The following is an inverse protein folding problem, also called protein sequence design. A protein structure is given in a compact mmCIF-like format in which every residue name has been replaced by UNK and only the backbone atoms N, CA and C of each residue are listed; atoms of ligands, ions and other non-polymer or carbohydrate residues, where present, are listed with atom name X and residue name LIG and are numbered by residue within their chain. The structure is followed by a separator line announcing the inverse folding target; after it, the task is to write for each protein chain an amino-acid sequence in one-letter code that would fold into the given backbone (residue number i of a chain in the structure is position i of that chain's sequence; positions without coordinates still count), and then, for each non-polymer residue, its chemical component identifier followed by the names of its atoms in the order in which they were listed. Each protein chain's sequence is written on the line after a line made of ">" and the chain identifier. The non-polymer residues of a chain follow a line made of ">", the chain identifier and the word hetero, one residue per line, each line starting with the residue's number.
data_IF_207756711911
#
_entry.id   IF_207756711911
#
_cell.length_a   1.000
_cell.length_b   1.000
_cell.length_c   1.000
_cell.angle_alpha   90.00
_cell.angle_beta   90.00
_cell.angle_gamma   90.00
#
_symmetry.space_group_name_H-M   'P 1'
#
loop_
_entity.id
_entity.type
_entity.pdbx_description
1 polymer ?
#
# COMPACT_ATOMS: atom_id res chain seq x y z
N UNK A 1 28.76 5.36 12.53
CA UNK A 1 27.54 5.48 14.07
C UNK A 1 28.11 5.61 14.75
N UNK A 2 28.42 6.34 16.44
CA UNK A 2 28.41 5.84 17.59
C UNK A 2 27.70 5.07 18.12
N UNK A 3 26.59 6.47 17.95
CA UNK A 3 25.58 5.54 18.98
C UNK A 3 23.70 6.68 18.35
N UNK A 4 23.08 5.50 18.44
CA UNK A 4 21.51 5.89 17.89
C UNK A 4 20.92 5.25 18.96
N UNK A 5 19.73 5.73 19.83
CA UNK A 5 18.52 6.03 20.41
C UNK A 5 17.41 6.08 19.89
N UNK A 6 16.57 4.80 19.62
CA UNK A 6 14.86 5.11 19.39
C UNK A 6 13.87 4.84 20.59
N UNK A 7 13.20 5.42 21.33
CA UNK A 7 12.31 5.07 22.02
C UNK A 7 10.80 5.15 21.78
N UNK A 8 10.03 4.51 21.81
CA UNK A 8 8.69 4.46 21.93
C UNK A 8 7.69 4.43 23.13
N UNK A 9 6.83 5.32 23.91
CA UNK A 9 6.18 5.41 24.96
C UNK A 9 4.81 5.50 24.28
N UNK A 10 4.12 4.42 24.88
CA UNK A 10 2.23 3.89 24.49
C UNK A 10 1.33 3.93 25.62
N UNK A 11 0.78 4.67 26.27
CA UNK A 11 -0.21 4.62 27.34
C UNK A 11 -0.60 3.54 27.33
N UNK A 12 -0.36 2.62 28.82
CA UNK A 12 -1.52 1.46 29.44
C UNK A 12 -2.92 1.31 28.14
N UNK A 13 -2.37 -0.30 27.87
CA UNK A 13 -3.38 -0.44 27.16
C UNK A 13 -3.24 -0.50 25.65
N UNK A 14 -2.57 0.16 25.02
CA UNK A 14 -2.22 -0.03 23.98
C UNK A 14 -0.69 -0.75 23.61
N UNK A 15 -0.72 -1.79 23.06
CA UNK A 15 0.32 -3.01 22.80
C UNK A 15 1.32 -2.24 20.90
N UNK A 16 2.12 -2.34 21.15
CA UNK A 16 3.45 -2.27 20.16
C UNK A 16 3.92 -3.42 20.25
N UNK A 17 4.52 -4.16 18.84
CA UNK A 17 5.23 -4.66 18.52
C UNK A 17 5.94 -4.36 17.62
N UNK A 18 7.43 -4.83 17.88
CA UNK A 18 8.56 -5.28 17.18
C UNK A 18 9.14 -6.42 16.46
N UNK A 19 9.85 -6.06 15.42
CA UNK A 19 10.96 -7.38 14.36
C UNK A 19 12.07 -6.85 14.31
N UNK A 20 13.29 -7.29 14.59
CA UNK A 20 14.45 -7.04 14.78
C UNK A 20 14.98 -8.31 13.23
N UNK A 21 15.83 -7.29 12.60
CA UNK A 21 16.56 -8.03 11.54
C UNK A 21 17.95 -7.44 11.26
N UNK A 22 18.69 -8.39 10.73
CA UNK A 22 20.30 -8.42 10.93
C UNK A 22 20.84 -7.97 11.64
N UNK A 23 20.44 -8.10 13.49
CA UNK A 23 21.17 -7.10 14.68
C UNK A 23 21.74 -8.30 15.47
N UNK A 24 21.50 -9.14 14.58
CA UNK A 24 22.74 -11.11 15.25
C UNK A 24 23.84 -10.49 15.30
N UNK A 25 24.96 -10.58 16.58
CA UNK A 25 26.36 -10.39 16.48
C UNK A 25 26.36 -8.47 16.05
N UNK A 26 25.61 -7.88 16.01
CA UNK A 26 26.36 -6.40 16.33
C UNK A 26 25.47 -5.82 17.52
N UNK A 27 25.84 -4.64 17.94
CA UNK A 27 25.90 -3.53 19.47
C UNK A 27 24.45 -3.01 18.76
N UNK A 28 23.41 -3.99 18.86
CA UNK A 28 22.02 -3.23 19.28
C UNK A 28 21.18 -4.21 20.10
N UNK A 29 20.33 -3.43 21.04
CA UNK A 29 19.76 -3.78 21.90
C UNK A 29 18.24 -3.55 21.85
N UNK A 30 17.26 -3.75 21.95
CA UNK A 30 16.01 -3.50 21.65
C UNK A 30 15.82 -4.10 23.71
N UNK A 31 15.25 -3.49 24.23
CA UNK A 31 14.09 -3.59 26.16
C UNK A 31 13.30 -3.01 25.93
N UNK A 32 12.38 -3.66 26.47
CA UNK A 32 10.84 -3.49 27.02
C UNK A 32 11.12 -3.27 28.51
N UNK A 33 9.42 -2.25 28.57
CA UNK A 33 9.52 -1.98 30.29
C UNK A 33 8.52 -1.42 30.58
N UNK A 34 7.78 -1.81 31.42
CA UNK A 34 6.48 -0.84 31.80
C UNK A 34 6.96 0.64 32.96
N UNK A 35 6.28 1.39 32.19
CA UNK A 35 6.05 2.59 32.95
C UNK A 35 5.30 2.70 34.41
N UNK A 36 5.46 3.54 34.85
CA UNK A 36 4.99 3.64 36.45
C UNK A 36 3.64 3.84 36.52
N UNK A 37 2.72 4.41 35.15
CA UNK A 37 1.26 4.69 34.89
C UNK A 37 1.26 3.39 34.15
N UNK A 38 1.18 2.33 33.88
CA UNK A 38 1.27 0.93 33.12
C UNK A 38 1.25 1.13 31.71
N UNK A 39 2.47 2.32 31.38
CA UNK A 39 2.72 2.38 29.51
C UNK A 39 3.56 1.49 29.27
N UNK A 40 3.70 0.91 28.13
CA UNK A 40 4.54 0.36 27.44
C UNK A 40 5.44 1.15 27.02
N UNK A 41 6.60 0.82 27.55
CA UNK A 41 8.27 1.69 27.15
C UNK A 41 8.73 0.67 26.12
N UNK A 42 9.36 0.97 25.32
CA UNK A 42 10.25 0.29 24.08
C UNK A 42 10.87 1.25 23.82
N UNK A 43 12.50 1.05 23.93
CA UNK A 43 14.10 1.54 23.46
C UNK A 43 14.54 0.55 23.21
N UNK A 44 15.44 1.12 21.81
CA UNK A 44 16.18 0.55 20.86
C UNK A 44 17.61 1.13 20.77
N UNK A 45 18.54 0.57 21.04
CA UNK A 45 19.82 1.39 21.13
C UNK A 45 20.90 0.73 20.30
N UNK A 46 21.51 1.38 19.63
CA UNK A 46 22.65 0.85 18.67
C UNK A 46 23.69 1.61 18.97
N UNK A 47 24.86 0.80 19.30
CA UNK A 47 26.40 1.15 19.49
C UNK A 47 27.66 1.29 18.87
N UNK A 48 28.44 1.59 18.02
CA UNK A 48 29.59 1.63 16.83
C UNK A 48 29.31 1.29 16.15
N UNK A 49 28.37 0.67 15.47
CA UNK A 49 28.05 0.16 13.66
C UNK A 49 28.71 0.50 13.06
N UNK A 50 29.75 -0.43 12.02
CA UNK A 50 30.49 -0.36 11.53
C UNK A 50 29.49 -0.01 10.01
N UNK A 51 30.33 1.15 8.95
CA UNK A 51 29.72 1.25 7.88
C UNK A 51 29.45 -0.25 6.65
N UNK A 52 28.70 -0.46 6.43
CA UNK A 52 28.05 -1.37 5.17
C UNK A 52 28.35 -0.75 4.07
N UNK A 53 29.56 -1.31 3.27
CA UNK A 53 29.76 -1.07 2.06
C UNK A 53 28.94 -1.37 0.97
N UNK A 54 28.45 -0.64 -0.04
CA UNK A 54 27.48 -1.97 -1.13
C UNK A 54 28.55 -2.26 -2.07
N UNK A 55 28.88 -3.81 -1.99
CA UNK A 55 29.56 -4.21 -3.29
C UNK A 55 28.57 -4.28 -4.49
N UNK A 56 29.44 -4.22 -5.80
CA UNK A 56 28.73 -4.77 -7.18
C UNK A 56 28.50 -6.06 -6.91
N UNK A 57 27.11 -6.55 -7.42
CA UNK A 57 26.70 -7.59 -7.54
C UNK A 57 26.19 -7.99 -6.29
N UNK A 58 26.63 -8.04 -5.18
CA UNK A 58 26.35 -8.18 -3.48
C UNK A 58 25.13 -8.13 -3.54
N UNK A 59 24.25 -8.20 -2.04
CA UNK A 59 23.29 -9.00 -2.12
C UNK A 59 22.72 -7.72 -1.89
N UNK A 60 20.92 -7.19 -1.49
CA UNK A 60 20.30 -5.99 -1.77
C UNK A 60 20.37 -5.39 -0.14
N UNK A 61 21.28 -3.91 -0.73
CA UNK A 61 21.49 -3.55 0.47
C UNK A 61 20.80 -3.29 1.68
N UNK A 62 19.47 -3.41 1.06
CA UNK A 62 18.49 -3.71 2.35
C UNK A 62 18.37 -4.89 3.28
N UNK A 63 18.87 -5.82 2.66
CA UNK A 63 19.12 -7.18 3.14
C UNK A 63 20.33 -7.73 4.36
N UNK A 64 21.28 -6.09 4.12
CA UNK A 64 22.71 -5.91 5.01
C UNK A 64 22.52 -5.49 5.95
N UNK A 65 21.07 -4.08 6.19
CA UNK A 65 20.69 -3.70 6.96
C UNK A 65 20.64 -4.13 8.28
N UNK A 66 21.07 -3.19 9.59
CA UNK A 66 20.37 -3.74 10.87
C UNK A 66 19.38 -2.78 10.70
N UNK A 67 17.75 -3.73 11.21
CA UNK A 67 16.98 -2.94 11.25
C UNK A 67 15.92 -3.36 12.48
N UNK A 68 15.32 -2.50 12.68
CA UNK A 68 14.16 -2.94 13.98
C UNK A 68 12.74 -2.23 13.26
N UNK A 69 12.17 -2.94 12.85
CA UNK A 69 10.44 -2.55 12.61
C UNK A 69 9.98 -2.49 14.10
N UNK A 70 8.49 -1.24 14.20
CA UNK A 70 7.40 -1.32 14.93
C UNK A 70 6.42 -1.17 14.69
N UNK A 71 5.26 -1.56 15.04
CA UNK A 71 4.08 -1.37 14.63
C UNK A 71 3.43 -1.78 15.71
N UNK A 72 2.17 -0.51 15.78
CA UNK A 72 1.00 -0.54 16.58
C UNK A 72 0.31 -1.92 16.43
N UNK A 73 -0.52 -2.61 16.97
CA UNK A 73 -1.08 -3.76 17.39
C UNK A 73 -2.96 -2.88 17.03
N UNK A 74 -3.18 -2.41 17.91
CA UNK A 74 -4.24 -1.68 17.73
C UNK A 74 -4.25 -0.04 17.52
N UNK A 75 -4.68 0.63 16.21
CA UNK A 75 -4.97 2.53 15.88
C UNK A 75 -5.82 2.92 15.80
N UNK A 76 -5.94 4.40 15.61
CA UNK A 76 -7.23 5.14 15.70
C UNK A 76 -6.30 5.66 14.37
N UNK A 77 -6.68 6.01 12.82
CA UNK A 77 -6.36 7.12 11.95
C UNK A 77 -7.84 8.23 11.89
N UNK A 78 -7.96 9.10 12.09
CA UNK A 78 -8.57 10.22 11.92
C UNK A 78 -9.88 9.51 12.94
N UNK A 79 -10.91 8.97 12.02
CA UNK A 79 -12.24 8.62 12.53
C UNK A 79 -12.22 6.92 12.36
N UNK A 80 -11.48 6.72 11.91
CA UNK A 80 -11.47 5.52 12.01
C UNK A 80 -10.58 4.32 12.94
N UNK A 81 -10.71 3.29 13.09
CA UNK A 81 -9.78 2.55 14.05
C UNK A 81 -9.78 1.13 13.38
N UNK A 82 -8.82 0.72 13.28
CA UNK A 82 -8.10 -0.26 12.91
C UNK A 82 -7.26 -1.12 13.45
N UNK A 83 -7.13 -2.30 12.95
CA UNK A 83 -6.09 -3.95 14.07
C UNK A 83 -4.67 -4.09 13.25
N UNK A 84 -3.49 -3.91 13.51
CA UNK A 84 -2.25 -4.35 12.66
C UNK A 84 -1.50 -5.23 13.46
N UNK A 85 -2.64 -5.91 13.79
CA UNK A 85 -2.27 -7.51 14.77
C UNK A 85 -1.64 -8.85 13.75
N UNK A 86 -2.61 -8.59 12.49
CA UNK A 86 -1.88 -9.63 11.26
C UNK A 86 -2.20 -8.80 9.81
N UNK A 87 -1.52 -9.37 9.03
CA UNK A 87 -1.88 -8.98 7.83
C UNK A 87 -3.73 -9.30 7.18
N UNK A 88 -4.35 -10.02 8.03
CA UNK A 88 -5.56 -10.12 7.40
C UNK A 88 -6.45 -8.79 7.75
N UNK A 89 -6.00 -8.68 9.53
CA UNK A 89 -7.34 -7.40 10.41
C UNK A 89 -6.80 -6.34 9.58
N UNK A 90 -5.34 -6.02 8.90
CA UNK A 90 -5.04 -4.54 8.54
C UNK A 90 -5.74 -4.28 7.07
N UNK A 91 -5.75 -5.47 6.37
CA UNK A 91 -6.54 -5.65 4.91
C UNK A 91 -7.98 -5.57 5.06
N UNK A 92 -8.79 -6.02 6.08
CA UNK A 92 -9.73 -5.61 6.35
C UNK A 92 -10.25 -4.45 6.97
N UNK A 93 -9.21 -3.70 7.50
CA UNK A 93 -9.30 -2.32 7.93
C UNK A 93 -9.19 -1.20 6.27
N UNK A 94 -8.53 -1.64 5.68
CA UNK A 94 -7.83 -1.16 4.19
C UNK A 94 -9.21 -1.09 3.51
N UNK A 95 -10.03 -2.62 3.06
CA UNK A 95 -10.96 -2.85 2.70
C UNK A 95 -11.90 -1.54 2.85
N UNK A 96 -12.26 -1.36 4.35
CA UNK A 96 -13.03 -0.51 4.80
C UNK A 96 -12.81 0.37 4.74
N UNK A 97 -12.14 1.41 4.50
CA UNK A 97 -11.70 2.77 3.55
C UNK A 97 -12.33 2.66 2.13
N UNK A 98 -12.48 1.52 1.05
CA UNK A 98 -13.37 1.38 0.03
C UNK A 98 -14.82 1.75 -0.30
N UNK A 99 -15.22 1.35 1.22
CA UNK A 99 -16.91 1.54 0.98
C UNK A 99 -17.55 2.74 0.83
N UNK A 100 -18.61 2.37 0.31
CA UNK A 100 -18.39 3.79 -0.73
C UNK A 100 -17.71 4.41 -1.80
N UNK A 101 -16.82 4.37 -1.76
CA UNK A 101 -15.79 4.95 -2.77
C UNK A 101 -15.96 4.43 -4.26
N UNK A 102 -16.62 3.53 -4.75
CA UNK A 102 -16.75 3.06 -5.90
C UNK A 102 -18.13 3.35 -6.91
N UNK A 103 -19.15 4.44 -6.43
CA UNK A 103 -20.02 4.47 -7.14
C UNK A 103 -19.56 5.78 -8.18
N UNK A 104 -19.95 5.24 -8.99
CA UNK A 104 -20.04 5.50 -10.66
C UNK A 104 -21.43 6.77 -11.20
N UNK A 105 -21.09 7.53 -11.43
CA UNK A 105 -22.72 8.21 -12.14
C UNK A 105 -23.50 7.38 -13.19
N UNK A 106 -24.67 7.45 -13.50
CA UNK A 106 -25.10 6.99 -14.21
C UNK A 106 -25.05 7.17 -15.71
N UNK A 107 -24.72 8.30 -16.04
CA UNK A 107 -24.46 8.82 -17.77
C UNK A 107 -23.18 8.23 -17.78
N UNK A 108 -22.23 7.65 -16.68
CA UNK A 108 -21.05 8.01 -16.60
C UNK A 108 -20.80 5.92 -17.07
N UNK A 109 -21.54 5.42 -15.97
CA UNK A 109 -22.15 4.03 -16.22
C UNK A 109 -22.30 3.31 -17.87
N UNK A 110 -23.53 4.60 -18.22
CA UNK A 110 -23.90 4.50 -20.09
C UNK A 110 -22.56 4.97 -20.67
N UNK A 111 -21.85 5.65 -20.64
CA UNK A 111 -20.68 5.38 -21.62
C UNK A 111 -19.94 4.60 -21.34
N UNK A 112 -19.24 4.37 -20.23
CA UNK A 112 -18.36 3.08 -19.86
C UNK A 112 -19.13 1.59 -20.82
N UNK A 113 -20.27 1.46 -20.58
CA UNK A 113 -20.73 0.34 -21.77
C UNK A 113 -21.00 0.83 -23.08
N UNK A 114 -21.07 2.06 -23.54
CA UNK A 114 -20.86 2.09 -24.66
C UNK A 114 -19.14 1.79 -25.45
N UNK A 115 -18.44 2.51 -24.51
CA UNK A 115 -16.72 1.90 -24.65
C UNK A 115 -16.39 0.76 -24.92
N UNK A 116 -17.07 -0.39 -24.40
CA UNK A 116 -16.42 -1.32 -24.55
C UNK A 116 -17.46 -2.68 -25.03
N UNK A 117 -18.78 -1.96 -25.52
CA UNK A 117 -19.76 -2.65 -26.25
C UNK A 117 -19.04 -3.31 -27.68
N UNK A 118 -17.95 -3.24 -27.96
CA UNK A 118 -17.14 -3.85 -29.28
C UNK A 118 -15.99 -4.76 -28.55
N UNK A 119 -15.56 -5.33 -27.15
CA UNK A 119 -14.44 -5.62 -26.68
C UNK A 119 -15.59 -7.29 -26.49
N UNK A 120 -14.59 -8.42 -27.77
CA UNK A 120 -15.23 -9.16 -27.76
C UNK A 120 -14.91 -10.15 -26.58
N UNK A 121 -13.56 -9.90 -25.70
CA UNK A 121 -13.12 -10.33 -24.54
C UNK A 121 -13.15 -9.57 -22.82
N UNK A 122 -13.16 -9.80 -21.99
CA UNK A 122 -12.47 -9.38 -20.75
C UNK A 122 -11.73 -8.74 -20.75
N UNK A 123 -10.46 -8.82 -21.22
CA UNK A 123 -9.70 -8.84 -21.50
C UNK A 123 -9.57 -7.40 -22.41
N UNK A 124 -10.51 -7.59 -23.63
CA UNK A 124 -10.18 -6.47 -24.52
C UNK A 124 -11.06 -5.17 -23.66
N UNK A 125 -11.84 -5.31 -22.78
CA UNK A 125 -12.96 -4.24 -21.72
C UNK A 125 -11.41 -4.07 -20.95
N UNK A 126 -10.60 -4.59 -20.27
CA UNK A 126 -10.04 -3.79 -19.42
C UNK A 126 -8.76 -3.13 -20.34
N UNK A 127 -8.31 -3.76 -21.35
CA UNK A 127 -7.43 -2.67 -21.62
C UNK A 127 -7.85 -1.65 -22.70
N UNK A 128 -9.34 -1.38 -23.11
CA UNK A 128 -10.47 -0.06 -23.40
C UNK A 128 -10.43 0.29 -22.00
N UNK A 129 -10.66 0.14 -21.44
CA UNK A 129 -10.42 0.83 -19.52
C UNK A 129 -9.24 1.75 -19.74
N UNK A 130 -8.51 0.76 -19.44
CA UNK A 130 -6.82 1.22 -19.20
C UNK A 130 -6.34 2.63 -20.02
N UNK A 131 -6.79 2.36 -21.33
CA UNK A 131 -6.43 3.07 -22.48
C UNK A 131 -7.58 4.62 -22.00
N UNK A 132 -8.92 4.32 -21.67
CA UNK A 132 -9.63 5.54 -21.06
C UNK A 132 -8.78 6.11 -20.10
N UNK A 133 -8.59 5.24 -18.92
CA UNK A 133 -8.02 5.95 -17.89
C UNK A 133 -6.35 6.83 -18.75
N UNK A 134 -5.55 6.73 -19.15
CA UNK A 134 -4.79 6.86 -19.98
C UNK A 134 -4.66 8.35 -20.20
N UNK A 135 -6.03 8.37 -21.19
CA UNK A 135 -6.23 9.39 -22.07
C UNK A 135 -7.29 10.97 -21.12
N UNK A 136 -8.00 10.06 -19.76
CA UNK A 136 -8.59 11.04 -19.21
C UNK A 136 -8.34 10.89 -18.04
N UNK A 137 -7.62 10.66 -17.39
CA UNK A 137 -6.81 11.11 -16.12
C UNK A 137 -5.89 11.57 -16.04
N UNK A 138 -4.66 12.39 -15.08
CA UNK A 138 -3.46 12.66 -14.59
C UNK A 138 -3.20 11.90 -12.54
N UNK A 139 -2.41 11.35 -12.68
CA UNK A 139 -2.06 11.42 -11.06
C UNK A 139 -1.58 12.54 -10.26
N UNK A 140 -1.98 12.94 -9.26
CA UNK A 140 -1.89 13.90 -8.32
C UNK A 140 -1.87 13.42 -7.01
N UNK A 141 -0.69 13.39 -6.18
CA UNK A 141 -0.33 13.30 -4.85
C UNK A 141 -1.56 13.73 -3.96
N UNK A 142 -2.19 12.63 -3.36
CA UNK A 142 -2.70 12.87 -1.89
C UNK A 142 -2.55 12.76 -0.54
N UNK A 143 -1.62 13.61 0.08
CA UNK A 143 -1.55 12.67 1.03
C UNK A 143 -1.67 13.17 2.48
N UNK A 144 -2.72 14.22 2.32
CA UNK A 144 -3.10 14.74 3.90
C UNK A 144 -4.08 13.76 4.62
N UNK A 145 -4.07 14.03 5.50
CA UNK A 145 -4.83 13.00 6.85
C UNK A 145 -5.23 11.47 6.19
N UNK A 146 -6.58 11.41 6.55
CA UNK A 146 -6.85 10.19 6.19
C UNK A 146 -6.50 9.67 4.46
N UNK A 147 -6.89 11.01 3.73
CA UNK A 147 -6.19 10.86 2.46
C UNK A 147 -5.14 9.88 2.02
N UNK A 148 -4.21 9.99 3.04
CA UNK A 148 -2.95 9.26 2.61
C UNK A 148 -3.08 7.93 2.61
N UNK A 149 -4.34 7.33 3.01
CA UNK A 149 -5.01 5.93 3.32
C UNK A 149 -6.28 5.28 2.65
N UNK A 150 -7.38 6.12 2.63
CA UNK A 150 -8.27 6.26 1.87
C UNK A 150 -8.37 6.84 0.02
N UNK A 151 -8.60 5.95 -0.96
CA UNK A 151 -8.66 6.57 -2.35
C UNK A 151 -10.13 7.94 -2.34
N UNK A 152 -10.10 9.36 -2.78
CA UNK A 152 -11.04 10.11 -3.11
C UNK A 152 -11.80 9.06 -3.91
N UNK A 153 -13.27 9.56 -4.15
CA UNK A 153 -14.27 8.79 -4.84
C UNK A 153 -14.51 8.46 -6.27
N UNK A 154 -14.43 7.77 -6.64
CA UNK A 154 -14.65 7.00 -7.97
C UNK A 154 -15.22 8.29 -8.78
N UNK A 155 -16.44 8.81 -8.40
CA UNK A 155 -17.19 9.26 -8.65
C UNK A 155 -16.55 11.09 -8.91
N UNK A 156 -15.59 11.54 -8.24
CA UNK A 156 -14.80 12.51 -8.10
C UNK A 156 -13.36 12.61 -8.85
N UNK A 157 -12.58 11.34 -8.89
CA UNK A 157 -11.68 10.91 -9.92
C UNK A 157 -12.57 11.43 -11.30
N UNK A 158 -13.51 10.71 -11.82
CA UNK A 158 -14.27 10.74 -13.20
C UNK A 158 -14.48 12.24 -13.29
N UNK A 159 -15.19 13.25 -12.39
CA UNK A 159 -15.27 14.76 -12.63
C UNK A 159 -14.18 15.28 -12.73
N UNK A 160 -13.40 15.29 -11.99
CA UNK A 160 -12.00 15.88 -11.85
C UNK A 160 -10.84 15.99 -13.15
N UNK A 161 -10.64 13.83 -13.03
CA UNK A 161 -9.40 13.88 -13.85
C UNK A 161 -8.48 13.81 -13.00
N UNK A 162 -8.36 13.39 -11.93
CA UNK A 162 -7.22 13.24 -11.37
C UNK A 162 -7.52 12.29 -10.03
N UNK A 163 -6.33 11.56 -9.64
CA UNK A 163 -5.98 11.12 -8.71
C UNK A 163 -4.68 10.76 -8.01
N UNK A 164 -4.27 9.80 -6.83
CA UNK A 164 -3.14 9.36 -6.49
C UNK A 164 -3.20 8.20 -6.58
N UNK A 165 -2.18 7.11 -6.81
CA UNK A 165 -2.34 5.65 -6.78
C UNK A 165 -3.85 5.08 -6.22
N UNK A 166 -4.20 5.35 -5.29
CA UNK A 166 -5.21 4.95 -4.34
C UNK A 166 -6.21 5.30 -5.29
N UNK A 167 -6.49 6.40 -5.30
CA UNK A 167 -7.64 7.18 -6.17
C UNK A 167 -7.94 6.79 -7.78
N UNK A 168 -6.84 6.49 -8.22
CA UNK A 168 -6.92 6.27 -9.20
C UNK A 168 -7.00 4.29 -9.98
N UNK A 169 -6.72 3.39 -9.10
CA UNK A 169 -6.64 2.41 -8.66
C UNK A 169 -8.35 1.78 -8.40
N UNK A 170 -8.66 2.78 -7.60
CA UNK A 170 -10.09 2.63 -7.12
C UNK A 170 -10.63 2.75 -7.51
N UNK A 171 -11.24 4.04 -8.89
CA UNK A 171 -11.48 4.45 -10.02
C UNK A 171 -12.17 2.96 -11.41
N UNK A 172 -10.58 3.15 -11.15
CA UNK A 172 -10.39 1.52 -12.24
C UNK A 172 -11.43 0.60 -12.10
N UNK A 173 -10.87 0.18 -10.62
CA UNK A 173 -11.68 -0.77 -9.95
C UNK A 173 -13.43 -0.55 -9.97
N UNK A 174 -13.48 0.19 -9.62
CA UNK A 174 -15.05 0.82 -9.75
C UNK A 174 -16.01 0.60 -11.49
N UNK A 175 -14.65 0.90 -12.48
CA UNK A 175 -15.26 0.95 -13.85
C UNK A 175 -14.95 -0.62 -14.47
N UNK A 176 -14.32 -1.58 -14.03
CA UNK A 176 -14.10 -3.18 -14.22
C UNK A 176 -15.62 -3.62 -13.44
N UNK A 177 -15.96 -3.40 -12.07
CA UNK A 177 -16.90 -3.55 -11.73
C UNK A 177 -17.99 -3.74 -11.92
N UNK A 178 -18.72 -2.28 -12.78
CA UNK A 178 -19.51 -2.16 -13.55
C UNK A 178 -19.89 -2.72 -14.72
N UNK A 179 -18.54 -3.25 -15.59
CA UNK A 179 -18.48 -4.51 -16.04
C UNK A 179 -18.33 -5.41 -15.83
N UNK A 180 -19.01 -6.32 -15.14
CA UNK A 180 -18.51 -7.41 -13.73
C UNK A 180 -17.29 -8.01 -14.22
N UNK A 181 -15.95 -7.59 -14.36
CA UNK A 181 -15.12 -7.98 -14.29
C UNK A 181 -14.73 -7.56 -12.73
N UNK A 182 -14.34 -8.97 -11.95
CA UNK A 182 -13.77 -9.01 -10.76
C UNK A 182 -11.99 -8.28 -10.78
N UNK A 183 -11.79 -7.79 -9.82
CA UNK A 183 -10.54 -6.81 -9.81
C UNK A 183 -10.05 -6.85 -7.79
N UNK A 184 -8.93 -6.40 -7.87
CA UNK A 184 -8.52 -6.82 -6.35
C UNK A 184 -7.62 -5.44 -6.03
N UNK A 185 -7.87 -4.71 -5.34
CA UNK A 185 -6.85 -3.49 -4.97
C UNK A 185 -5.99 -4.09 -4.17
N UNK A 186 -4.80 -4.01 -4.89
CA UNK A 186 -3.09 -4.54 -4.03
C UNK A 186 -2.44 -3.36 -3.93
N UNK A 187 -2.00 -3.42 -2.30
CA UNK A 187 -1.01 -2.20 -1.58
C UNK A 187 0.10 -2.69 -1.57
N UNK A 188 0.94 -2.28 -2.19
CA UNK A 188 2.66 -2.98 -2.61
C UNK A 188 3.76 -2.05 -2.11
N UNK A 189 4.85 -2.42 -1.92
CA UNK A 189 5.75 -1.80 -1.62
C UNK A 189 6.56 -1.73 -3.24
N UNK A 190 7.03 -0.51 -3.65
CA UNK A 190 7.83 -0.11 -4.66
C UNK A 190 9.46 -0.02 -4.53
N UNK A 191 10.26 -0.49 -3.24
CA UNK A 191 10.82 -1.25 -2.65
C UNK A 191 11.85 -2.38 -3.05
N UNK A 192 12.39 -2.68 -3.11
CA UNK A 192 13.10 -3.74 -3.15
C UNK A 192 13.41 -4.25 -2.03
N UNK A 193 12.60 -4.37 -1.13
CA UNK A 193 12.25 -4.74 0.41
C UNK A 193 11.32 -5.68 0.09
N UNK A 194 11.60 -7.11 0.42
CA UNK A 194 10.38 -8.27 0.73
C UNK A 194 9.40 -7.88 1.96
N UNK A 195 8.03 -7.89 2.05
CA UNK A 195 7.51 -8.05 2.87
C UNK A 195 7.95 -8.75 3.99
N UNK A 196 7.35 -8.56 5.05
CA UNK A 196 8.16 -9.52 6.09
C UNK A 196 6.10 -10.18 6.59
N UNK A 197 6.25 -11.48 5.88
CA UNK A 197 5.06 -12.18 6.44
C UNK A 197 4.06 -12.56 7.43
N UNK A 198 5.22 -12.35 8.27
CA UNK A 198 5.09 -12.53 10.07
C UNK A 198 4.82 -11.29 10.91
N UNK A 199 4.93 -9.94 10.02
CA UNK A 199 5.17 -8.69 10.56
C UNK A 199 4.42 -8.06 10.48
N UNK A 200 2.82 -7.72 10.52
CA UNK A 200 2.20 -6.85 9.88
C UNK A 200 2.67 -5.24 10.27
N UNK A 201 2.68 -4.67 9.04
CA UNK A 201 3.19 -2.84 9.40
C UNK A 201 2.86 -2.21 7.86
N UNK A 202 1.94 -1.33 8.46
CA UNK A 202 1.53 0.38 7.32
C UNK A 202 3.09 0.36 6.33
N UNK A 203 4.01 0.81 7.19
CA UNK A 203 5.26 1.18 6.81
C UNK A 203 6.25 0.22 5.57
N UNK A 204 5.55 -1.21 5.18
CA UNK A 204 6.29 -1.78 4.91
C UNK A 204 5.83 -1.51 3.43
N UNK A 205 4.44 -1.09 2.93
CA UNK A 205 3.89 -0.55 1.76
C UNK A 205 3.76 0.74 1.49
N UNK A 206 3.71 1.34 0.37
CA UNK A 206 3.82 3.14 -0.04
C UNK A 206 3.17 2.68 -1.48
N UNK A 207 2.50 2.00 -2.36
CA UNK A 207 1.53 2.46 -3.46
C UNK A 207 0.94 0.97 -3.97
N UNK A 208 -0.34 1.36 -4.63
CA UNK A 208 -1.13 0.24 -5.23
C UNK A 208 -1.59 0.39 -6.58
N UNK A 209 -2.09 -0.64 -6.88
CA UNK A 209 -1.97 -1.17 -7.99
C UNK A 209 -2.74 -1.97 -8.38
N UNK A 210 -3.81 -2.37 -9.33
CA UNK A 210 -5.17 -3.72 -9.54
C UNK A 210 -4.40 -4.83 -9.96
N UNK A 211 -5.34 -5.77 -9.44
CA UNK A 211 -4.65 -7.21 -10.08
C UNK A 211 -6.13 -7.60 -10.42
N UNK A 212 -6.26 -7.78 -11.99
CA UNK A 212 -7.35 -8.67 -12.25
C UNK A 212 -7.23 -9.81 -12.93
N UNK A 213 -7.53 -11.04 -12.38
CA UNK A 213 -7.65 -12.15 -12.43
C UNK A 213 -8.50 -12.62 -13.73
N UNK A 214 -7.64 -13.51 -15.03
CA UNK A 214 -8.50 -14.05 -16.23
C UNK A 214 -8.74 -15.43 -15.74
N UNK A 215 -9.21 -16.08 -16.53
CA UNK A 215 -9.40 -17.53 -17.01
C UNK A 215 -7.70 -18.18 -17.38
N UNK A 216 -7.09 -17.32 -17.89
CA UNK A 216 -5.67 -17.92 -18.47
C UNK A 216 -4.64 -17.04 -17.75
N UNK A 217 -4.75 -16.22 -17.09
CA UNK A 217 -3.78 -15.33 -16.92
C UNK A 217 -4.55 -14.34 -15.72
N UNK A 218 -3.29 -13.23 -15.05
CA UNK A 218 -3.20 -12.71 -14.11
C UNK A 218 -2.92 -11.02 -14.71
N UNK A 219 -3.86 -10.31 -15.34
CA UNK A 219 -3.34 -8.66 -15.52
C UNK A 219 -2.87 -7.76 -13.86
N UNK A 220 -1.82 -7.45 -14.25
CA UNK A 220 -1.40 -6.13 -13.19
C UNK A 220 -1.50 -4.69 -13.86
N UNK A 221 -2.41 -3.76 -12.99
CA UNK A 221 -2.77 -2.74 -13.48
C UNK A 221 -1.43 -1.61 -12.54
N UNK A 222 -0.73 -0.87 -13.54
CA UNK A 222 -0.42 0.89 -13.11
C UNK A 222 -1.14 1.57 -13.19
N UNK A 223 -2.30 1.90 -12.53
CA UNK A 223 -2.69 3.13 -12.90
C UNK A 223 -2.55 4.27 -12.58
N UNK A 224 -1.01 4.94 -12.49
CA UNK A 224 -1.11 5.68 -11.79
C UNK A 224 0.35 6.31 -13.26
N UNK A 225 0.35 5.52 -13.85
CA UNK A 225 1.03 5.96 -15.10
C UNK A 225 0.83 4.94 -16.12
N UNK A 226 -0.52 4.91 -16.65
CA UNK A 226 -1.27 4.44 -17.82
C UNK A 226 -0.64 4.36 -19.20
N UNK A 227 0.17 5.21 -19.29
CA UNK A 227 0.93 5.30 -20.53
C UNK A 227 2.34 4.16 -20.53
N UNK A 228 2.60 3.13 -19.86
CA UNK A 228 3.27 2.01 -19.75
C UNK A 228 2.03 1.11 -20.64
N UNK A 229 3.23 0.15 -21.13
CA UNK A 229 2.27 -1.26 -21.86
C UNK A 229 1.50 -1.76 -21.31
N UNK A 230 0.10 -2.09 -21.88
CA UNK A 230 -1.15 -2.55 -20.96
C UNK A 230 -0.58 -4.05 -20.69
N UNK A 231 -0.66 -3.92 -19.00
CA UNK A 231 -0.28 -5.45 -18.11
C UNK A 231 1.51 -5.47 -17.98
N UNK A 232 1.79 -4.52 -18.14
CA UNK A 232 3.21 -4.40 -17.74
C UNK A 232 3.51 -3.57 -16.44
N UNK A 233 3.95 -3.97 -15.37
CA UNK A 233 4.70 -2.94 -14.43
C UNK A 233 5.96 -3.07 -13.71
N UNK A 234 6.46 -1.78 -13.91
CA UNK A 234 7.90 -1.84 -14.48
C UNK A 234 8.56 -2.04 -12.83
N UNK A 235 10.11 -2.53 -12.95
CA UNK A 235 10.63 -2.93 -11.74
C UNK A 235 10.76 -1.47 -10.61
N UNK A 236 10.61 -0.13 -11.25
CA UNK A 236 10.94 1.37 -10.66
C UNK A 236 9.75 1.60 -9.98
N UNK A 237 8.97 0.81 -10.24
CA UNK A 237 7.73 1.47 -9.26
C UNK A 237 7.27 1.46 -7.72
#
# INVERSE_FOLDING_TARGET
>A
MEKATYRIELPAGQGCRYRELNTQGKKIQVKESTGADGQQVIGATAYKLSPIVKEPFGPDFAELLPRVYFAPSAFKYDKSEGDMSSWQKYGEWQYRLLDGRDLLTEPFRAKLHELTANCATDRDKVNAIYDYLAKTTRYVSIQLGIGGLQPIAAADVCRTGFGDCKGLSNYTRAMLKELGIASTYTIISTTNERLLPDFSSANQMNHVILQVPLPQDTLWLECTNPSLPFGYVHQDI
#
